data_IF_597554721424
#
_entry.id   IF_597554721424
#
_cell.length_a   1.000
_cell.length_b   1.000
_cell.length_c   1.000
_cell.angle_alpha   90.00
_cell.angle_beta   90.00
_cell.angle_gamma   90.00
#
_symmetry.space_group_name_H-M   'P 1'
#
loop_
_entity.id
_entity.type
_entity.pdbx_description
1 polymer ?
#
# COMPACT_ATOMS: atom_id res chain seq x y z
N UNK A 1 8.76 47.29 -70.47
CA UNK A 1 9.60 46.62 -70.74
C UNK A 1 9.46 45.27 -69.59
N UNK A 2 9.23 44.30 -70.51
CA UNK A 2 8.91 42.87 -69.79
C UNK A 2 10.25 42.27 -69.15
N UNK A 3 10.40 42.07 -68.05
CA UNK A 3 11.98 41.20 -67.89
C UNK A 3 11.82 39.89 -68.65
N UNK A 4 13.16 39.64 -69.25
CA UNK A 4 12.95 38.44 -69.88
C UNK A 4 13.51 36.98 -68.82
N UNK A 5 13.00 37.26 -67.75
CA UNK A 5 13.46 36.36 -66.90
C UNK A 5 11.73 35.05 -66.03
N UNK A 6 11.07 35.48 -66.65
CA UNK A 6 9.88 34.88 -65.98
C UNK A 6 9.56 33.79 -66.81
N UNK A 7 9.87 32.33 -66.60
CA UNK A 7 9.94 31.40 -67.08
C UNK A 7 9.43 30.28 -65.82
N UNK A 8 8.29 30.57 -66.04
CA UNK A 8 7.03 29.65 -65.26
C UNK A 8 6.90 28.46 -65.62
N UNK A 9 8.44 27.26 -65.66
CA UNK A 9 8.50 26.05 -65.06
C UNK A 9 6.70 25.66 -64.17
N UNK A 10 6.24 24.73 -65.66
CA UNK A 10 4.83 24.00 -64.12
C UNK A 10 5.88 23.18 -63.82
N UNK A 11 5.71 23.52 -62.16
CA UNK A 11 6.32 22.07 -61.15
C UNK A 11 5.60 21.15 -61.25
N UNK A 12 5.41 20.25 -62.49
CA UNK A 12 4.58 19.44 -62.56
C UNK A 12 5.06 18.06 -61.70
N UNK A 13 4.59 17.90 -60.46
CA UNK A 13 5.08 16.79 -59.67
C UNK A 13 4.73 15.42 -60.05
N UNK A 14 5.24 15.44 -61.54
CA UNK A 14 5.18 13.46 -61.69
C UNK A 14 6.63 13.24 -61.24
N UNK A 15 7.01 12.90 -60.54
CA UNK A 15 6.73 11.33 -59.73
C UNK A 15 6.73 11.33 -58.97
N UNK A 16 6.07 11.47 -57.58
CA UNK A 16 6.12 11.08 -56.24
C UNK A 16 5.55 9.70 -56.04
N UNK A 17 5.68 8.53 -57.23
CA UNK A 17 5.37 7.44 -56.72
C UNK A 17 5.58 6.76 -55.66
N UNK A 18 4.79 6.39 -54.83
CA UNK A 18 5.29 5.85 -53.62
C UNK A 18 5.74 4.44 -53.97
N UNK A 19 7.25 4.60 -54.37
CA UNK A 19 7.60 2.87 -53.95
C UNK A 19 7.55 2.33 -53.30
N UNK A 20 7.02 1.03 -53.18
CA UNK A 20 6.38 0.60 -51.81
C UNK A 20 7.73 -0.32 -51.25
N UNK A 21 8.60 0.25 -50.93
CA UNK A 21 10.15 -0.42 -50.94
C UNK A 21 10.23 -1.72 -49.77
N UNK A 22 9.35 -2.50 -50.00
CA UNK A 22 9.31 -3.63 -48.66
C UNK A 22 10.91 -4.27 -48.48
N UNK A 23 11.79 -3.96 -49.25
CA UNK A 23 13.52 -3.97 -48.11
C UNK A 23 13.49 -2.71 -46.50
N UNK A 24 13.30 -1.42 -47.48
CA UNK A 24 13.09 -0.40 -46.36
C UNK A 24 12.30 -0.52 -44.80
N UNK A 25 10.89 -1.21 -45.44
CA UNK A 25 10.24 -1.42 -44.14
C UNK A 25 10.54 -2.86 -43.16
N UNK A 26 10.98 -3.34 -44.38
CA UNK A 26 11.81 -4.81 -43.39
C UNK A 26 12.84 -4.50 -42.17
N UNK A 27 13.65 -3.06 -42.80
CA UNK A 27 14.57 -2.45 -42.05
C UNK A 27 14.31 -1.87 -40.72
N UNK A 28 13.04 -1.16 -41.20
CA UNK A 28 12.46 -0.34 -40.17
C UNK A 28 11.83 -1.13 -38.94
N UNK A 29 11.07 -2.52 -39.59
CA UNK A 29 10.83 -3.40 -38.94
C UNK A 29 11.54 -4.50 -38.42
N UNK A 30 13.15 -4.76 -38.03
CA UNK A 30 13.78 -5.00 -37.72
C UNK A 30 14.30 -3.77 -36.61
N UNK A 31 14.37 -2.50 -36.91
CA UNK A 31 15.13 -1.56 -35.77
C UNK A 31 13.84 -1.68 -34.85
N UNK A 32 12.47 -1.52 -34.89
CA UNK A 32 11.19 -1.59 -34.20
C UNK A 32 11.55 -2.95 -33.05
N UNK A 33 11.47 -4.13 -33.82
CA UNK A 33 11.48 -4.95 -33.47
C UNK A 33 12.81 -5.23 -32.12
N UNK A 34 13.83 -4.44 -32.33
CA UNK A 34 15.09 -4.09 -31.55
C UNK A 34 15.17 -3.70 -30.58
N UNK A 35 14.00 -2.52 -30.92
CA UNK A 35 13.97 -1.46 -29.54
C UNK A 35 12.65 -1.69 -28.82
N UNK A 36 11.34 -2.26 -29.60
CA UNK A 36 10.35 -2.26 -28.43
C UNK A 36 9.98 -3.11 -27.00
N UNK A 37 10.79 -4.12 -27.35
CA UNK A 37 11.07 -5.05 -26.05
C UNK A 37 11.94 -4.57 -24.93
N UNK A 38 13.35 -3.78 -25.26
CA UNK A 38 13.57 -2.92 -24.74
C UNK A 38 12.79 -1.64 -24.15
N UNK A 39 12.45 -1.03 -24.69
CA UNK A 39 11.26 0.29 -24.45
C UNK A 39 9.86 -0.57 -22.87
N UNK A 40 10.01 -2.06 -23.51
CA UNK A 40 8.37 -2.53 -23.19
C UNK A 40 9.45 -3.29 -21.44
N UNK A 41 10.61 -3.77 -21.39
CA UNK A 41 11.30 -4.09 -20.70
C UNK A 41 11.38 -2.70 -19.15
N UNK A 42 11.93 -1.71 -19.85
CA UNK A 42 12.03 -0.30 -18.94
C UNK A 42 10.25 -0.20 -18.50
N UNK A 43 9.00 -0.24 -19.29
CA UNK A 43 7.91 0.02 -18.97
C UNK A 43 7.54 -0.79 -17.92
N UNK A 44 7.52 -1.80 -18.28
CA UNK A 44 7.26 -3.20 -17.29
C UNK A 44 8.12 -3.41 -15.86
N UNK A 45 9.93 -3.08 -15.60
CA UNK A 45 10.08 -2.48 -14.72
C UNK A 45 9.70 -1.48 -14.15
N UNK A 46 9.48 -0.75 -14.30
CA UNK A 46 9.07 0.91 -13.35
C UNK A 46 7.88 0.51 -12.91
N UNK A 47 6.52 -0.87 -13.56
CA UNK A 47 5.34 -0.47 -13.26
C UNK A 47 5.67 -1.40 -12.37
N UNK A 48 6.52 -2.67 -12.33
CA UNK A 48 6.65 -3.24 -11.33
C UNK A 48 7.06 -2.16 -9.97
N UNK A 49 8.07 -1.59 -10.32
CA UNK A 49 8.59 -0.50 -8.83
C UNK A 49 7.42 -0.40 -8.34
N UNK A 50 6.91 0.60 -9.12
CA UNK A 50 5.67 1.30 -8.67
C UNK A 50 3.99 0.08 -8.02
N UNK A 51 4.64 -0.62 -8.13
CA UNK A 51 3.20 -1.86 -7.53
C UNK A 51 3.61 -2.05 -6.30
N UNK A 52 4.92 -2.38 -6.18
CA UNK A 52 6.11 -2.89 -5.02
C UNK A 52 6.14 -1.63 -4.47
N UNK A 53 5.78 -0.31 -4.20
CA UNK A 53 5.71 0.68 -3.25
C UNK A 53 4.48 0.86 -3.32
N UNK A 54 3.27 0.67 -3.99
CA UNK A 54 2.16 0.62 -3.25
C UNK A 54 1.67 -0.54 -2.18
N UNK A 55 2.18 -1.85 -2.27
CA UNK A 55 1.64 -2.90 -1.34
C UNK A 55 3.02 -2.81 -0.49
N UNK A 56 4.05 -1.78 -0.45
CA UNK A 56 4.58 -1.42 0.93
C UNK A 56 4.03 -0.47 2.05
N UNK A 57 3.28 0.67 0.96
CA UNK A 57 2.61 1.71 2.18
C UNK A 57 1.69 0.74 2.48
N UNK A 58 1.00 0.02 1.81
CA UNK A 58 -0.10 -0.75 2.71
C UNK A 58 0.05 -1.18 3.82
N UNK A 59 1.50 -1.96 3.55
CA UNK A 59 2.21 -2.80 4.70
C UNK A 59 2.42 -1.92 5.74
N UNK A 60 2.64 -0.69 6.03
CA UNK A 60 2.80 0.23 6.69
C UNK A 60 1.70 1.06 7.63
N UNK A 61 0.86 0.96 6.14
CA UNK A 61 -0.68 1.37 7.02
C UNK A 61 -1.08 0.06 7.88
N UNK A 62 -0.94 -0.94 7.84
CA UNK A 62 -1.89 -1.91 8.31
C UNK A 62 -0.56 -1.96 9.70
N UNK A 63 0.52 -2.29 10.08
CA UNK A 63 1.67 -2.07 10.75
C UNK A 63 1.59 -1.14 11.96
N UNK A 64 0.87 -0.16 11.35
CA UNK A 64 0.47 1.55 12.40
C UNK A 64 -0.91 1.17 13.07
N UNK A 65 -1.67 0.22 12.13
CA UNK A 65 -2.96 0.18 12.88
C UNK A 65 -2.82 -0.88 14.19
N UNK A 66 -1.96 -2.51 13.53
CA UNK A 66 -1.78 -2.58 14.48
C UNK A 66 -0.79 -2.14 16.04
N UNK A 67 -0.33 -1.55 15.52
CA UNK A 67 0.80 -0.87 16.64
C UNK A 67 -0.34 0.03 17.82
N UNK A 68 -1.45 0.70 16.95
CA UNK A 68 -1.95 1.73 17.35
C UNK A 68 -3.33 0.48 18.69
N UNK A 69 -3.50 -0.51 17.94
CA UNK A 69 -4.31 -1.51 18.73
C UNK A 69 -3.79 -1.97 19.59
N UNK A 70 -2.45 -2.67 19.86
CA UNK A 70 -1.42 -3.06 20.86
C UNK A 70 -1.63 -2.23 22.06
N UNK A 71 -1.40 -1.29 21.41
CA UNK A 71 -1.70 0.13 22.68
C UNK A 71 -2.96 0.23 23.19
N UNK A 72 -4.09 0.21 22.67
CA UNK A 72 -4.85 0.58 23.59
C UNK A 72 -5.16 -0.99 23.69
N UNK A 73 -4.70 -2.19 23.62
CA UNK A 73 -5.12 -3.45 24.47
C UNK A 73 -4.53 -3.49 25.55
N UNK A 74 -3.35 -2.67 25.49
CA UNK A 74 -2.27 -2.46 26.94
C UNK A 74 -3.07 -1.77 27.92
N UNK A 75 -3.46 -0.72 27.61
CA UNK A 75 -4.24 0.28 28.03
C UNK A 75 -5.31 0.13 28.81
N UNK A 76 -6.07 -0.70 28.07
CA UNK A 76 -7.74 -1.27 28.36
C UNK A 76 -7.65 -2.92 29.88
N UNK A 77 -6.07 -3.36 29.67
CA UNK A 77 -5.69 -4.69 30.49
C UNK A 77 -5.11 -3.39 31.67
N UNK A 78 -4.26 -2.48 31.68
CA UNK A 78 -3.97 -1.95 32.77
C UNK A 78 -5.15 -1.19 33.37
N UNK A 79 -5.78 -0.73 32.95
CA UNK A 79 -7.68 -0.30 33.34
C UNK A 79 -8.38 -1.65 34.03
N UNK A 80 -8.30 -2.42 33.31
CA UNK A 80 -8.75 -3.71 34.11
C UNK A 80 -8.31 -4.24 35.15
N UNK A 81 -6.95 -4.01 35.05
CA UNK A 81 -6.17 -4.94 36.33
C UNK A 81 -5.86 -3.61 37.76
N UNK A 82 -6.52 -2.29 37.48
CA UNK A 82 -6.70 -1.72 38.12
C UNK A 82 -7.92 -1.19 38.96
N UNK A 83 -9.10 -1.86 37.63
CA UNK A 83 -10.07 -1.80 38.43
C UNK A 83 -10.47 -3.24 39.12
N UNK A 84 -10.01 -3.71 38.63
CA UNK A 84 -9.86 -5.35 39.37
C UNK A 84 -9.01 -5.38 40.67
N UNK A 85 -8.41 -4.58 40.94
CA UNK A 85 -7.53 -4.19 42.19
C UNK A 85 -7.99 -4.72 43.59
N UNK A 86 -7.75 -5.68 44.01
CA UNK A 86 -8.08 -6.11 45.91
C UNK A 86 -8.59 -5.12 46.44
N UNK A 87 -7.94 -3.95 46.99
CA UNK A 87 -7.86 -2.79 47.47
C UNK A 87 -8.95 -1.94 47.20
N UNK A 88 -9.22 -1.32 45.76
CA UNK A 88 -9.92 -0.71 45.39
C UNK A 88 -11.50 -1.29 45.69
N UNK A 89 -11.59 -2.84 45.25
CA UNK A 89 -12.89 -3.33 45.65
C UNK A 89 -13.03 -3.65 46.87
N UNK A 90 -12.43 -3.97 47.58
CA UNK A 90 -12.26 -3.85 49.45
C UNK A 90 -13.04 -2.61 50.12
N UNK A 91 -12.68 -1.93 49.32
CA UNK A 91 -12.95 -0.41 49.72
C UNK A 91 -14.26 0.18 49.02
N UNK A 92 -14.81 -0.35 47.58
CA UNK A 92 -16.01 0.16 47.92
C UNK A 92 -16.86 -0.74 48.15
N UNK A 93 -16.58 -2.16 48.50
CA UNK A 93 -17.63 -3.14 49.25
C UNK A 93 -17.93 -2.70 50.83
N UNK A 94 -16.92 -1.88 51.20
CA UNK A 94 -16.92 -1.54 52.26
C UNK A 94 -17.66 0.18 52.41
N UNK A 95 -17.59 0.99 51.48
CA UNK A 95 -18.25 2.03 51.41
C UNK A 95 -19.90 1.70 50.52
N UNK A 96 -20.25 1.21 49.74
CA UNK A 96 -20.85 1.28 48.94
C UNK A 96 -22.02 0.05 49.65
N UNK A 97 -21.89 -1.41 49.95
CA UNK A 97 -22.29 -2.26 50.49
C UNK A 97 -22.32 -2.45 52.01
N UNK A 98 -21.57 -2.10 52.70
CA UNK A 98 -21.28 -2.16 54.16
C UNK A 98 -20.83 -3.09 54.62
N UNK A 99 -19.97 -3.79 52.98
CA UNK A 99 -19.51 -4.89 54.39
C UNK A 99 -18.04 -5.01 54.86
N UNK A 100 -17.73 -5.76 55.76
CA UNK A 100 -16.31 -5.81 56.87
C UNK A 100 -15.57 -7.02 56.08
N UNK A 101 -14.58 -6.84 56.49
CA UNK A 101 -13.35 -7.64 56.40
C UNK A 101 -13.56 -9.10 57.25
N UNK A 102 -13.36 -9.98 56.59
CA UNK A 102 -14.02 -11.61 57.33
C UNK A 102 -12.88 -12.17 58.52
N UNK A 103 -13.58 -12.34 59.41
CA UNK A 103 -12.59 -12.46 60.34
C UNK A 103 -11.82 -14.03 60.27
N UNK A 104 -10.92 -14.70 60.75
CA UNK A 104 -9.69 -15.90 60.09
C UNK A 104 -10.83 -17.00 60.31
N UNK A 105 -11.46 -17.33 61.12
CA UNK A 105 -12.49 -18.29 61.40
C UNK A 105 -13.22 -18.53 60.09
N UNK A 106 -14.01 -17.45 58.99
CA UNK A 106 -15.17 -17.13 58.25
C UNK A 106 -14.67 -17.43 56.96
N UNK A 107 -12.98 -17.39 56.33
CA UNK A 107 -12.77 -18.06 54.98
C UNK A 107 -12.77 -19.02 54.93
N UNK A 108 -12.81 -19.77 53.79
CA UNK A 108 -13.24 -21.24 53.41
C UNK A 108 -12.07 -20.80 51.95
N UNK A 109 -10.93 -21.33 52.19
CA UNK A 109 -10.24 -22.16 50.89
C UNK A 109 -10.93 -22.86 50.22
N UNK A 110 -11.55 -22.84 48.30
CA UNK A 110 -11.62 -24.21 48.06
C UNK A 110 -10.68 -24.12 46.66
N UNK A 111 -9.72 -25.05 47.10
CA UNK A 111 -9.20 -25.46 46.28
C UNK A 111 -9.55 -25.81 45.25
N UNK A 112 -8.87 -25.37 43.99
CA UNK A 112 -9.93 -25.89 42.70
C UNK A 112 -9.78 -27.36 42.24
N UNK A 113 -10.53 -28.30 42.91
CA UNK A 113 -10.43 -30.00 42.25
C UNK A 113 -10.95 -29.95 40.83
N UNK A 114 -9.97 -29.60 39.55
CA UNK A 114 -9.90 -30.40 38.61
C UNK A 114 -9.87 -29.73 37.56
N UNK A 115 -8.86 -30.15 36.18
CA UNK A 115 -8.15 -30.73 35.11
C UNK A 115 -7.60 -30.02 34.16
#
# INVERSE_FOLDING_TARGET
>A
MPSAYSVRRPVVNAYLVRERDRRRLRDLLRVVAAVVPLGLGLAGYTWMQLETLRVAYRIGALERQAHELAQVERQLRLEASYLASPGRLSARAHEELGLVEPAVGQVIFVEELGR
#
